data_IF_168471458584
#
_entry.id   IF_168471458584
#
_cell.length_a   1.000
_cell.length_b   1.000
_cell.length_c   1.000
_cell.angle_alpha   90.00
_cell.angle_beta   90.00
_cell.angle_gamma   90.00
#
_symmetry.space_group_name_H-M   'P 1'
#
loop_
_entity.id
_entity.type
_entity.pdbx_description
1 polymer ?
#
# COMPACT_ATOMS: atom_id res chain seq x y z
N UNK A 1 21.27 14.82 24.43
CA UNK A 1 19.96 15.84 23.93
C UNK A 1 19.65 15.11 22.56
N UNK A 2 20.87 15.02 21.33
CA UNK A 2 20.49 14.28 20.40
C UNK A 2 19.35 12.85 20.28
N UNK A 3 19.84 11.72 21.08
CA UNK A 3 19.43 11.11 21.87
C UNK A 3 17.58 10.84 22.07
N UNK A 4 17.25 11.66 22.93
CA UNK A 4 16.02 11.97 23.45
C UNK A 4 14.88 12.41 22.49
N UNK A 5 15.83 13.38 21.93
CA UNK A 5 15.30 14.10 20.78
C UNK A 5 14.41 13.40 19.43
N UNK A 6 15.73 12.32 18.97
CA UNK A 6 15.18 11.23 18.35
C UNK A 6 13.88 10.53 18.86
N UNK A 7 14.16 10.00 19.97
CA UNK A 7 13.60 8.94 20.73
C UNK A 7 11.83 9.81 20.74
N UNK A 8 12.29 11.40 20.88
CA UNK A 8 10.25 12.17 20.93
C UNK A 8 10.27 12.51 20.10
N UNK A 9 10.54 12.44 18.65
CA UNK A 9 9.88 12.58 17.34
C UNK A 9 9.92 11.22 16.94
N UNK A 10 10.36 10.15 17.18
CA UNK A 10 9.96 8.80 17.22
C UNK A 10 8.83 8.48 18.00
N UNK A 11 8.54 8.70 18.87
CA UNK A 11 7.34 8.07 19.73
C UNK A 11 6.08 9.50 19.23
N UNK A 12 6.63 11.05 18.71
CA UNK A 12 6.13 11.61 18.07
C UNK A 12 5.00 11.29 16.79
N UNK A 13 6.35 10.78 15.85
CA UNK A 13 5.56 10.04 14.59
C UNK A 13 5.29 8.61 15.15
N UNK A 14 5.31 8.03 15.99
CA UNK A 14 4.15 7.00 16.47
C UNK A 14 2.77 7.52 16.98
N UNK A 15 2.73 8.80 17.64
CA UNK A 15 1.50 9.42 18.26
C UNK A 15 0.66 10.42 17.36
N UNK A 16 1.34 10.57 16.41
CA UNK A 16 0.46 11.36 15.01
C UNK A 16 -0.08 10.72 13.94
N UNK A 17 -1.33 10.58 14.23
CA UNK A 17 -1.60 9.88 12.81
C UNK A 17 -1.42 8.92 12.24
N UNK A 18 -0.78 7.81 13.08
CA UNK A 18 -0.77 6.59 12.54
C UNK A 18 -1.96 5.50 12.29
N UNK A 19 -2.08 5.07 10.87
CA UNK A 19 -2.91 4.23 10.67
C UNK A 19 -2.62 2.59 10.45
N UNK A 20 -2.94 1.72 11.20
CA UNK A 20 -2.63 0.34 10.42
C UNK A 20 -3.57 -0.28 9.77
N UNK A 21 -2.88 -0.97 8.20
CA UNK A 21 -3.61 -0.99 7.38
C UNK A 21 -3.78 -2.70 7.21
N UNK A 22 -5.07 -2.93 6.96
CA UNK A 22 -4.79 -4.78 6.42
C UNK A 22 -5.66 -4.48 5.29
N UNK A 23 -5.70 -5.17 4.30
CA UNK A 23 -5.96 -5.74 3.16
C UNK A 23 -5.82 -7.15 2.51
N UNK A 24 -6.66 -7.33 1.64
CA UNK A 24 -7.03 -8.71 1.04
C UNK A 24 -7.15 -8.35 -0.79
N UNK A 25 -6.68 -8.99 -1.58
CA UNK A 25 -6.16 -8.87 -3.02
C UNK A 25 -5.29 -8.83 -3.56
N UNK A 26 -4.38 -8.42 -5.05
CA UNK A 26 -3.86 -8.61 -5.28
C UNK A 26 -2.66 -7.63 -5.09
N UNK A 27 -1.27 -7.87 -5.52
CA UNK A 27 -0.50 -8.78 -5.79
C UNK A 27 -0.22 -9.76 -4.79
N UNK A 28 -0.24 -9.43 -3.49
CA UNK A 28 0.19 -10.42 -2.47
C UNK A 28 -0.76 -11.16 -1.70
N UNK A 29 -2.44 -11.14 -1.89
CA UNK A 29 -3.41 -11.69 -1.30
C UNK A 29 -3.93 -11.48 0.06
N UNK A 30 -2.55 -11.52 0.86
CA UNK A 30 -2.71 -10.40 1.91
C UNK A 30 -1.76 -9.74 2.30
N UNK A 31 -2.20 -8.62 2.39
CA UNK A 31 -1.36 -7.60 2.91
C UNK A 31 -1.48 -6.30 4.42
N UNK A 32 0.04 -6.24 4.96
CA UNK A 32 -0.07 -4.90 6.00
C UNK A 32 0.71 -4.15 5.65
N UNK A 33 0.12 -3.22 6.47
CA UNK A 33 1.00 -1.48 6.25
C UNK A 33 0.66 -0.58 7.39
N UNK A 34 1.54 -0.07 7.45
CA UNK A 34 1.55 1.22 8.34
C UNK A 34 1.66 2.42 7.37
N UNK A 35 0.56 3.89 7.87
CA UNK A 35 0.26 4.58 7.42
C UNK A 35 0.51 5.64 7.87
N UNK A 36 1.19 6.90 7.44
CA UNK A 36 2.00 8.20 8.56
C UNK A 36 1.55 9.53 7.62
N UNK A 37 1.32 10.36 8.55
CA UNK A 37 1.25 11.73 8.02
C UNK A 37 2.25 12.73 7.90
N UNK A 38 2.93 12.63 6.53
CA UNK A 38 3.99 13.50 5.78
C UNK A 38 4.11 14.80 6.25
N UNK A 39 2.79 15.67 5.66
CA UNK A 39 2.22 16.62 5.68
C UNK A 39 0.73 16.43 6.28
N UNK A 40 0.37 17.18 7.47
CA UNK A 40 -0.65 17.35 7.79
C UNK A 40 -1.72 17.71 6.31
N UNK A 41 -2.94 16.83 7.14
CA UNK A 41 -4.30 17.25 5.57
C UNK A 41 -3.80 17.19 4.10
N UNK A 42 -2.23 16.87 3.98
CA UNK A 42 -2.29 17.07 2.59
C UNK A 42 -1.28 15.42 1.62
N UNK A 43 -0.01 14.78 2.61
CA UNK A 43 0.39 14.15 2.13
C UNK A 43 0.91 12.79 3.67
N UNK A 44 -0.02 12.09 3.33
CA UNK A 44 0.54 10.56 3.75
C UNK A 44 1.71 9.71 2.93
N UNK A 45 2.50 8.61 3.91
CA UNK A 45 3.46 8.12 3.54
C UNK A 45 3.14 6.61 3.91
N UNK A 46 2.71 5.52 3.08
CA UNK A 46 2.37 4.46 3.63
C UNK A 46 3.76 3.37 3.58
N UNK A 47 4.04 2.28 4.40
CA UNK A 47 5.28 1.16 4.07
C UNK A 47 4.26 -0.11 4.45
N UNK A 48 4.06 -0.96 3.17
CA UNK A 48 3.33 -2.30 3.43
C UNK A 48 4.23 -3.66 2.91
N UNK A 49 3.62 -4.53 3.46
CA UNK A 49 4.31 -5.83 3.09
C UNK A 49 3.59 -6.60 2.83
N UNK A 50 3.36 -7.84 1.81
CA UNK A 50 2.01 -8.71 1.56
C UNK A 50 3.07 -10.28 1.78
N UNK A 51 2.23 -11.18 2.06
CA UNK A 51 2.63 -12.15 1.85
C UNK A 51 1.24 -13.31 1.57
N UNK A 52 1.29 -13.71 0.30
CA UNK A 52 0.35 -14.59 -0.46
C UNK A 52 0.77 -16.15 -0.18
N UNK A 53 0.33 -17.07 -0.32
CA UNK A 53 0.50 -18.46 -0.85
C UNK A 53 1.86 -18.68 -1.23
N UNK A 54 2.19 -17.96 -2.57
CA UNK A 54 2.93 -18.27 -3.66
C UNK A 54 3.42 -16.66 -3.70
N UNK A 55 3.38 -15.79 -3.20
CA UNK A 55 4.23 -14.38 -3.35
C UNK A 55 4.36 -14.05 -1.74
N UNK A 56 5.59 -13.11 -2.46
CA UNK A 56 5.76 -12.11 -1.12
C UNK A 56 6.08 -11.04 -1.64
N UNK A 57 6.51 -9.74 -0.73
CA UNK A 57 6.75 -8.23 -1.32
C UNK A 57 6.52 -7.02 -0.21
N UNK A 58 6.78 -6.25 -1.15
CA UNK A 58 6.67 -5.01 -0.63
C UNK A 58 6.80 -3.60 -1.02
N UNK A 59 6.53 -2.22 -0.37
CA UNK A 59 6.57 -1.21 -0.95
C UNK A 59 6.25 -0.11 -0.06
N UNK A 60 6.98 1.17 -0.59
CA UNK A 60 6.30 2.52 -0.29
C UNK A 60 5.52 2.93 -0.98
N UNK A 61 4.35 4.05 -0.40
CA UNK A 61 3.57 4.83 -1.09
C UNK A 61 4.00 6.15 -0.99
N UNK A 62 3.70 7.24 -1.86
CA UNK A 62 3.22 8.55 -0.98
C UNK A 62 1.24 8.32 -1.58
N UNK A 63 0.54 9.62 -0.67
CA UNK A 63 -0.35 9.12 -0.69
C UNK A 63 -1.06 10.89 -0.55
N UNK A 64 -1.24 11.29 -1.77
CA UNK A 64 -2.25 12.91 -1.63
C UNK A 64 -3.43 12.65 -1.35
N UNK A 65 -4.09 13.45 -0.16
CA UNK A 65 -5.49 13.56 0.72
C UNK A 65 -5.65 14.53 -0.57
N UNK A 66 -7.08 13.73 -1.02
CA UNK A 66 -8.29 14.85 -1.74
C UNK A 66 -9.43 14.38 -1.21
N UNK A 67 -10.60 15.78 -0.89
CA UNK A 67 -11.61 15.10 -0.32
C UNK A 67 -12.31 13.87 -1.13
N UNK A 68 -12.79 13.14 -0.14
CA UNK A 68 -13.38 11.85 -0.52
C UNK A 68 -12.47 11.01 -0.71
N UNK A 69 -11.56 11.38 -1.43
CA UNK A 69 -10.54 9.80 -1.92
C UNK A 69 -8.75 10.29 -2.17
N UNK A 70 -8.03 9.50 -1.43
CA UNK A 70 -6.88 9.69 -2.11
C UNK A 70 -5.95 9.59 -3.49
N UNK A 71 -5.31 10.39 -3.94
CA UNK A 71 -5.00 9.84 -4.77
C UNK A 71 -3.27 9.52 -4.63
N UNK A 72 -2.82 7.96 -5.18
CA UNK A 72 -1.41 7.37 -4.42
C UNK A 72 -0.47 7.71 -5.72
N UNK A 73 0.59 8.16 -5.76
CA UNK A 73 1.97 7.39 -5.94
C UNK A 73 2.78 6.79 -5.29
N UNK A 74 2.80 5.30 -6.13
CA UNK A 74 3.49 4.59 -4.50
C UNK A 74 4.41 3.59 -5.84
N UNK A 75 5.38 3.21 -5.36
CA UNK A 75 6.55 1.95 -5.64
C UNK A 75 6.67 0.90 -4.96
N UNK A 76 6.28 0.14 -5.12
CA UNK A 76 6.86 -1.39 -4.57
C UNK A 76 7.63 -2.37 -5.50
N UNK A 77 8.06 -3.28 -4.60
CA UNK A 77 8.49 -4.54 -5.42
C UNK A 77 8.34 -6.23 -4.76
N UNK A 78 7.64 -6.83 -5.76
CA UNK A 78 7.20 -7.96 -5.16
C UNK A 78 8.01 -9.33 -6.26
N UNK A 79 7.92 -10.70 -5.44
CA UNK A 79 8.63 -11.57 -5.99
C UNK A 79 7.40 -12.76 -5.82
N UNK A 80 6.90 -13.72 -6.45
CA UNK A 80 6.24 -14.98 -6.25
C UNK A 80 5.82 -15.44 -7.47
N UNK A 81 5.52 -16.83 -7.67
CA UNK A 81 5.15 -17.96 -8.40
C UNK A 81 4.03 -18.16 -8.84
N UNK A 82 2.68 -17.12 -7.97
CA UNK A 82 1.52 -17.89 -8.06
C UNK A 82 0.30 -17.17 -8.57
N UNK A 83 -0.71 -17.50 -8.84
CA UNK A 83 -1.83 -16.68 -9.47
C UNK A 83 -2.53 -15.52 -8.93
N UNK A 84 -1.69 -14.52 -9.29
CA UNK A 84 -1.95 -12.93 -8.83
C UNK A 84 -3.37 -12.40 -9.72
N UNK A 85 -4.70 -12.00 -8.70
CA UNK A 85 -5.95 -11.62 -9.02
C UNK A 85 -5.14 -10.16 -9.96
N UNK A 86 -4.21 -10.38 -11.30
CA UNK A 86 -3.88 -9.31 -12.23
C UNK A 86 -4.70 -9.39 -13.35
N UNK A 87 -4.90 -8.66 -14.03
CA UNK A 87 -5.95 -8.72 -15.57
C UNK A 87 -5.20 -7.87 -16.21
N UNK A 88 -4.72 -8.39 -17.27
CA UNK A 88 -5.12 -9.37 -17.92
C UNK A 88 -4.20 -10.86 -17.75
N UNK A 89 -4.78 -12.28 -17.93
CA UNK A 89 -4.59 -12.75 -16.51
C UNK A 89 -2.98 -13.62 -16.88
N UNK A 90 -3.24 -13.40 -18.85
CA UNK A 90 -1.58 -13.82 -19.06
C UNK A 90 -0.35 -12.76 -19.07
N UNK A 91 -0.31 -11.45 -18.35
CA UNK A 91 0.22 -11.04 -18.11
C UNK A 91 0.89 -11.52 -16.53
N UNK A 92 0.64 -12.18 -16.36
CA UNK A 92 1.31 -12.86 -14.76
C UNK A 92 2.80 -13.23 -14.57
N UNK A 93 3.38 -12.29 -13.72
CA UNK A 93 4.88 -12.62 -14.03
C UNK A 93 5.09 -13.08 -12.45
N UNK A 94 6.86 -13.23 -12.05
CA UNK A 94 7.31 -14.12 -11.08
C UNK A 94 7.96 -12.80 -10.32
N UNK A 95 8.18 -11.53 -10.86
CA UNK A 95 9.13 -10.67 -10.30
C UNK A 95 8.13 -9.69 -10.89
N UNK A 96 7.83 -8.64 -10.16
CA UNK A 96 7.22 -6.95 -10.51
C UNK A 96 7.43 -5.99 -10.19
N UNK A 97 7.74 -4.69 -10.31
CA UNK A 97 6.85 -3.45 -10.33
C UNK A 97 5.89 -3.35 -9.64
N UNK A 98 5.22 -2.77 -8.90
CA UNK A 98 4.10 -2.02 -8.35
C UNK A 98 4.06 -0.30 -8.74
N UNK A 99 3.41 0.52 -9.88
CA UNK A 99 3.26 1.26 -9.44
C UNK A 99 1.57 1.12 -8.88
N UNK A 100 1.68 2.17 -7.65
CA UNK A 100 -0.21 2.52 -7.49
C UNK A 100 -0.31 4.11 -8.07
N UNK A 101 -1.08 3.70 -8.47
CA UNK A 101 -2.19 4.85 -8.91
C UNK A 101 -3.67 4.32 -8.73
N UNK A 102 -3.62 4.70 -7.58
CA UNK A 102 -5.57 4.02 -7.36
C UNK A 102 -5.74 5.45 -6.45
N UNK A 103 -7.29 5.79 -6.36
CA UNK A 103 -7.94 6.01 -5.95
C UNK A 103 -8.76 5.36 -4.65
N UNK A 104 -8.58 5.78 -3.02
CA UNK A 104 -8.98 5.43 -1.93
C UNK A 104 -9.88 5.76 -2.00
N UNK A 105 -11.73 4.98 -1.99
CA UNK A 105 -12.50 5.64 -1.25
C UNK A 105 -12.61 5.39 0.65
N UNK A 106 -12.09 6.41 0.99
CA UNK A 106 -12.04 6.58 2.44
C UNK A 106 -13.54 6.87 2.60
N UNK A 107 -14.08 6.02 3.04
CA UNK A 107 -15.03 6.10 4.36
C UNK A 107 -14.60 6.68 5.60
N UNK A 108 -15.14 8.10 6.00
CA UNK A 108 -14.39 8.87 6.98
C UNK A 108 -15.09 8.23 8.37
N UNK A 109 -14.84 6.64 8.77
CA UNK A 109 -15.39 6.80 10.06
C UNK A 109 -14.13 6.99 11.35
N UNK A 110 -14.95 7.33 12.19
CA UNK A 110 -14.07 7.41 13.67
C UNK A 110 -13.04 6.21 13.67
N UNK A 111 -11.61 5.87 13.90
CA UNK A 111 -10.76 4.83 14.12
C UNK A 111 -10.89 3.80 13.15
N UNK A 112 -11.84 4.10 11.86
CA UNK A 112 -11.91 2.85 11.23
C UNK A 112 -11.87 3.35 9.59
N UNK A 113 -11.20 2.55 8.73
CA UNK A 113 -11.46 3.03 7.10
C UNK A 113 -11.49 1.88 6.42
N UNK A 114 -12.53 1.86 5.22
CA UNK A 114 -12.32 0.89 4.47
C UNK A 114 -12.09 1.22 3.31
N UNK A 115 -11.40 0.46 2.63
CA UNK A 115 -10.96 1.39 1.18
C UNK A 115 -10.65 0.17 0.05
N UNK A 116 -10.59 0.34 -1.01
CA UNK A 116 -10.72 -0.51 -2.03
C UNK A 116 -9.53 0.32 -2.90
N UNK A 117 -8.50 -0.39 -3.76
CA UNK A 117 -7.56 0.25 -4.58
C UNK A 117 -7.09 -0.49 -5.84
N UNK A 118 -6.48 -0.04 -6.78
CA UNK A 118 -6.21 -0.43 -7.77
C UNK A 118 -4.96 -0.64 -8.13
N UNK A 119 -4.22 -1.80 -9.14
CA UNK A 119 -2.73 -1.29 -8.95
C UNK A 119 -2.34 -1.67 -9.86
N UNK A 120 -1.90 -0.39 -10.80
CA UNK A 120 -1.08 -0.79 -12.08
C UNK A 120 0.20 -1.66 -11.72
N UNK A 121 0.22 -3.10 -12.39
CA UNK A 121 1.73 -3.86 -12.17
C UNK A 121 2.21 -3.70 -13.21
N UNK A 122 4.09 -3.54 -13.38
CA UNK A 122 5.22 -4.02 -14.60
C UNK A 122 5.41 -5.55 -14.14
N UNK A 123 5.00 -6.36 -14.43
CA UNK A 123 5.86 -7.77 -14.54
C UNK A 123 7.55 -7.56 -15.01
N UNK A 124 8.22 -8.18 -14.68
CA UNK A 124 9.81 -8.13 -14.81
C UNK A 124 10.22 -9.88 -15.60
N UNK A 125 9.34 -10.65 -14.61
CA UNK A 125 9.79 -11.84 -15.51
C UNK A 125 8.30 -13.02 -15.29
N UNK A 126 8.41 -14.15 -15.93
CA UNK A 126 9.36 -14.21 -17.16
C UNK A 126 9.58 -13.35 -18.14
N UNK A 127 8.81 -12.85 -18.66
CA UNK A 127 8.33 -11.85 -19.80
C UNK A 127 7.91 -10.78 -19.04
N UNK A 128 8.20 -9.60 -19.58
CA UNK A 128 7.90 -8.16 -19.34
C UNK A 128 6.42 -8.22 -19.67
N UNK A 129 5.70 -7.45 -18.64
CA UNK A 129 4.00 -7.49 -18.88
C UNK A 129 3.20 -6.31 -18.23
N UNK A 130 2.17 -5.73 -18.87
CA UNK A 130 1.33 -4.81 -17.78
C UNK A 130 0.14 -5.71 -17.40
N UNK A 131 -0.29 -5.38 -15.98
CA UNK A 131 -1.57 -5.88 -15.30
C UNK A 131 -1.82 -4.89 -14.64
N UNK A 132 -2.88 -5.27 -14.10
CA UNK A 132 -3.72 -4.30 -13.12
C UNK A 132 -4.39 -5.34 -12.09
N UNK A 133 -4.11 -4.74 -10.73
CA UNK A 133 -4.60 -5.61 -9.78
C UNK A 133 -5.71 -4.88 -8.56
N UNK A 134 -6.24 -5.70 -8.10
CA UNK A 134 -6.90 -4.95 -7.24
C UNK A 134 -7.28 -5.16 -5.19
N UNK A 135 -7.06 -4.53 -4.23
CA UNK A 135 -7.44 -4.73 -3.26
C UNK A 135 -8.28 -3.98 -2.35
N UNK A 136 -8.91 -5.18 -1.30
CA UNK A 136 -10.19 -4.32 -0.68
C UNK A 136 -9.25 -4.41 1.06
N UNK A 137 -9.14 -3.44 1.43
CA UNK A 137 -8.83 -3.17 2.68
C UNK A 137 -9.55 -2.42 3.87
N UNK A 138 -8.68 -2.65 5.00
CA UNK A 138 -9.50 -1.62 6.07
C UNK A 138 -8.18 -1.12 7.37
N UNK A 139 -8.37 0.02 7.47
CA UNK A 139 -7.82 0.70 7.95
C UNK A 139 -8.28 0.86 9.50
N UNK A 140 -7.03 0.88 10.54
CA UNK A 140 -7.27 0.74 11.90
C UNK A 140 -6.55 2.23 12.78
N UNK A 141 -6.67 3.33 13.36
CA UNK A 141 -6.05 4.21 13.57
C UNK A 141 -6.75 6.11 13.76
N UNK A 142 -5.87 6.88 14.66
CA UNK A 142 -5.94 7.74 14.49
C UNK A 142 -5.46 8.97 13.16
#
# INVERSE_FOLDING_TARGET
MRRWLAAVLVVLALGLAQRAEVSGGSPFGVQGGLRFSLVPLLLDGRVYGGVGLEAVGGGVDLLLKLPLTDLYLGLGGFYGTGPVLTLPQDARGHAGLRAVLGTWLNLPLPLLGVYMEAHPTLYLSPHTGLGIGAAVGVSVGF
#
